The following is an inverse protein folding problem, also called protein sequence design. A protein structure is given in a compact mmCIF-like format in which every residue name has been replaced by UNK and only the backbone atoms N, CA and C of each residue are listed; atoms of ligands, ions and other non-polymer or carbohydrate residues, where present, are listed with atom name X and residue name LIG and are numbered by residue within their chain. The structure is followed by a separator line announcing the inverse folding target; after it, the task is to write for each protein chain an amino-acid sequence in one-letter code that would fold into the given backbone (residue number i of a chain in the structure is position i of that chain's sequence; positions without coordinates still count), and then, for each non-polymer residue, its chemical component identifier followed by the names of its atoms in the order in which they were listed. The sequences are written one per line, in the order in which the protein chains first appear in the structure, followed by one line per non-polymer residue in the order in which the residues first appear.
data_IF_466383703050
#
_entry.id   IF_466383703050
#
_cell.length_a   1.000
_cell.length_b   1.000
_cell.length_c   1.000
_cell.angle_alpha   90.00
_cell.angle_beta   90.00
_cell.angle_gamma   90.00
#
_symmetry.space_group_name_H-M   'P 1'
#
loop_
_entity.id
_entity.type
_entity.pdbx_description
1 polymer ?
#
# COMPACT_ATOMS: atom_id res chain seq x y z
N UNK A 1 -1.21 3.02 -9.32
CA UNK A 1 -0.76 2.36 -10.57
C UNK A 1 0.71 1.30 -10.36
N UNK A 2 0.11 -0.27 -10.41
CA UNK A 2 0.82 -1.34 -10.55
C UNK A 2 1.08 -1.82 -11.73
N UNK A 3 2.15 -1.49 -11.95
CA UNK A 3 3.33 -1.86 -13.40
C UNK A 3 2.92 -2.85 -14.35
N UNK A 4 1.27 -3.35 -14.21
CA UNK A 4 0.68 -4.77 -15.39
C UNK A 4 0.29 -3.83 -16.38
N UNK A 5 -0.20 -2.10 -15.96
CA UNK A 5 -1.08 -1.36 -17.30
C UNK A 5 0.42 -0.84 -18.06
N UNK A 6 -0.19 -0.27 -19.41
CA UNK A 6 0.40 0.75 -20.05
C UNK A 6 0.70 2.11 -19.46
N UNK A 7 1.73 2.73 -19.40
CA UNK A 7 1.43 4.32 -18.63
C UNK A 7 0.84 5.68 -19.65
N UNK A 8 0.31 5.31 -20.43
CA UNK A 8 -0.22 5.96 -21.45
C UNK A 8 -1.86 5.68 -21.31
N UNK A 9 -2.17 4.29 -22.20
CA UNK A 9 -3.17 4.22 -22.56
C UNK A 9 -3.78 3.07 -21.12
N UNK A 10 -3.34 3.08 -20.07
CA UNK A 10 -3.64 1.76 -18.84
C UNK A 10 -4.35 0.41 -19.86
N UNK A 11 -3.62 -0.07 -20.80
CA UNK A 11 -3.80 -1.24 -21.71
C UNK A 11 -3.36 -2.43 -20.81
N UNK A 12 -3.53 -3.26 -20.55
CA UNK A 12 -2.92 -4.46 -19.48
C UNK A 12 -1.78 -5.02 -20.58
N UNK A 13 -0.56 -5.00 -20.11
CA UNK A 13 0.60 -5.37 -20.78
C UNK A 13 1.05 -7.02 -20.66
N UNK A 14 -0.18 -7.87 -20.22
CA UNK A 14 0.23 -9.57 -19.95
C UNK A 14 1.61 -9.89 -19.58
N UNK A 15 1.84 -11.11 -20.07
CA UNK A 15 2.96 -11.93 -19.61
C UNK A 15 4.38 -11.41 -20.25
N UNK A 16 4.28 -10.80 -21.38
CA UNK A 16 5.45 -10.41 -22.26
C UNK A 16 5.88 -9.02 -21.62
N UNK A 17 5.09 -8.57 -20.56
CA UNK A 17 5.55 -6.85 -19.93
C UNK A 17 5.67 -5.95 -20.88
N UNK A 18 5.26 -5.58 -22.13
CA UNK A 18 5.33 -4.83 -22.88
C UNK A 18 7.06 -4.10 -23.27
N UNK A 19 7.22 -2.73 -24.11
CA UNK A 19 8.58 -2.44 -24.04
C UNK A 19 8.54 -1.73 -22.86
N UNK A 20 9.66 -1.54 -22.53
CA UNK A 20 10.26 -0.04 -20.88
C UNK A 20 10.85 0.77 -21.62
N UNK A 21 10.89 1.88 -20.71
CA UNK A 21 11.89 3.06 -20.59
C UNK A 21 13.18 2.35 -20.40
N UNK A 22 14.71 2.41 -21.50
CA UNK A 22 15.76 1.75 -20.99
C UNK A 22 16.40 2.63 -19.68
N UNK A 23 15.49 3.77 -19.21
CA UNK A 23 16.67 4.51 -18.28
C UNK A 23 15.71 4.09 -16.96
N UNK A 24 14.90 4.10 -16.89
CA UNK A 24 13.57 4.03 -15.65
C UNK A 24 12.74 3.17 -15.39
N UNK A 25 12.83 2.12 -16.38
CA UNK A 25 12.34 0.70 -16.66
C UNK A 25 10.44 0.89 -16.45
N UNK A 26 10.02 2.30 -16.59
CA UNK A 26 8.19 2.45 -16.90
C UNK A 26 8.04 1.68 -18.04
N UNK A 27 6.35 0.91 -18.49
CA UNK A 27 6.38 0.09 -19.09
C UNK A 27 5.04 0.70 -20.06
N UNK A 28 5.34 0.47 -21.30
CA UNK A 28 4.49 0.35 -22.40
C UNK A 28 3.94 -0.65 -23.08
N UNK A 29 2.82 -0.40 -23.81
CA UNK A 29 2.31 -1.59 -24.87
C UNK A 29 2.94 -1.56 -26.08
N UNK A 30 3.78 -0.53 -26.63
CA UNK A 30 3.82 0.01 -27.97
C UNK A 30 5.01 1.37 -27.53
N UNK A 31 6.32 1.17 -28.84
CA UNK A 31 6.58 2.25 -29.31
C UNK A 31 5.95 3.74 -29.19
N UNK A 32 4.74 3.71 -29.71
CA UNK A 32 3.76 4.78 -30.26
C UNK A 32 3.36 5.24 -28.50
N UNK A 33 3.21 4.65 -27.48
CA UNK A 33 3.42 5.04 -26.41
C UNK A 33 4.02 5.46 -25.53
N UNK A 34 5.34 5.04 -25.42
CA UNK A 34 6.17 5.24 -25.10
C UNK A 34 7.02 6.49 -25.91
N UNK A 35 6.68 6.83 -26.90
CA UNK A 35 6.99 8.33 -27.52
C UNK A 35 6.13 9.04 -27.36
N UNK A 36 4.68 8.71 -27.42
CA UNK A 36 3.80 10.02 -26.67
C UNK A 36 3.96 10.50 -24.98
N UNK A 37 4.19 9.67 -24.58
CA UNK A 37 4.55 9.29 -22.85
C UNK A 37 5.71 10.47 -22.51
N UNK A 38 6.88 10.69 -23.51
CA UNK A 38 8.10 11.22 -24.12
C UNK A 38 8.14 12.27 -24.47
N UNK A 39 7.02 12.82 -25.42
CA UNK A 39 6.66 14.11 -25.87
C UNK A 39 5.59 15.26 -25.46
N UNK A 40 4.39 14.51 -25.09
CA UNK A 40 3.26 14.99 -24.90
C UNK A 40 2.79 15.17 -23.33
N UNK A 41 3.76 13.89 -22.43
CA UNK A 41 3.22 13.41 -20.98
C UNK A 41 4.15 13.93 -20.15
N UNK A 42 5.47 15.11 -20.31
CA UNK A 42 6.40 15.03 -19.80
C UNK A 42 7.40 13.75 -19.03
N UNK A 43 7.44 12.54 -19.98
CA UNK A 43 8.25 11.83 -19.29
C UNK A 43 9.73 11.87 -19.63
N UNK A 44 10.23 12.58 -20.41
CA UNK A 44 11.43 13.96 -20.65
C UNK A 44 11.91 13.88 -19.06
N UNK A 45 10.95 14.67 -18.51
CA UNK A 45 11.25 15.76 -17.12
C UNK A 45 11.16 14.84 -16.06
N UNK A 46 10.32 13.60 -16.08
CA UNK A 46 9.99 12.35 -15.29
C UNK A 46 10.98 11.74 -14.90
N UNK A 47 11.73 11.40 -16.06
CA UNK A 47 12.74 9.94 -16.02
C UNK A 47 13.34 9.91 -15.16
N UNK A 48 14.39 10.62 -14.91
CA UNK A 48 15.80 10.76 -13.95
C UNK A 48 14.82 10.49 -12.37
N UNK A 49 13.52 11.48 -12.26
CA UNK A 49 13.21 11.15 -10.94
C UNK A 49 12.36 9.88 -10.82
N UNK A 50 12.18 9.48 -11.48
CA UNK A 50 11.56 7.86 -11.48
C UNK A 50 12.50 7.03 -11.34
N UNK A 51 13.62 6.83 -11.97
CA UNK A 51 15.07 6.37 -12.23
C UNK A 51 15.72 6.62 -10.30
N UNK A 52 15.58 7.80 -10.01
CA UNK A 52 16.08 7.97 -8.47
C UNK A 52 15.54 7.29 -7.71
N UNK A 53 14.36 7.42 -7.76
CA UNK A 53 12.84 6.60 -6.88
C UNK A 53 13.37 5.20 -7.39
N UNK A 54 13.40 4.82 -7.78
CA UNK A 54 13.83 2.87 -7.96
C UNK A 54 13.00 2.43 -8.98
N UNK A 55 12.50 3.33 -9.76
CA UNK A 55 11.33 3.02 -10.92
C UNK A 55 9.87 3.32 -10.85
N UNK A 56 8.85 3.05 -11.63
CA UNK A 56 8.01 3.88 -11.74
C UNK A 56 6.89 3.81 -10.49
N UNK A 57 6.90 2.87 -9.94
CA UNK A 57 6.42 2.19 -8.86
C UNK A 57 6.13 2.88 -7.62
N UNK A 58 7.95 2.63 -7.35
CA UNK A 58 7.90 3.60 -6.31
C UNK A 58 8.07 5.07 -6.27
N UNK A 59 8.38 5.74 -7.50
CA UNK A 59 7.97 7.13 -7.56
C UNK A 59 6.48 7.40 -7.32
N UNK A 60 5.59 6.63 -8.05
CA UNK A 60 4.31 7.02 -7.76
C UNK A 60 3.83 6.57 -6.45
N UNK A 61 4.68 5.38 -5.64
CA UNK A 61 4.16 5.04 -4.04
C UNK A 61 4.44 6.10 -3.58
N UNK A 62 5.56 6.60 -3.66
CA UNK A 62 6.37 7.73 -2.50
C UNK A 62 5.44 9.26 -3.01
N UNK A 63 5.17 9.39 -4.15
CA UNK A 63 3.94 10.41 -4.66
C UNK A 63 2.53 10.55 -3.63
N UNK A 64 1.99 9.40 -3.79
CA UNK A 64 0.90 8.87 -2.65
C UNK A 64 0.84 9.00 -1.26
N UNK A 65 1.88 8.33 -1.11
CA UNK A 65 2.39 8.47 0.99
C UNK A 65 2.28 10.00 0.92
N UNK A 66 3.21 10.94 0.25
CA UNK A 66 2.91 12.29 0.07
C UNK A 66 1.91 13.15 0.67
N UNK A 67 1.56 12.46 -0.65
CA UNK A 67 -0.67 13.80 -0.99
C UNK A 67 -1.38 12.85 0.25
N UNK A 68 -0.88 11.56 0.83
CA UNK A 68 -2.15 10.61 1.58
C UNK A 68 -2.13 10.98 2.75
N UNK A 69 -0.54 11.24 3.64
CA UNK A 69 -0.05 11.89 4.71
C UNK A 69 -0.46 13.09 4.38
N UNK A 70 -0.65 14.13 4.11
CA UNK A 70 -0.44 15.92 3.90
C UNK A 70 -2.28 15.91 4.53
N UNK A 71 -3.04 15.01 3.33
CA UNK A 71 -4.55 14.82 3.54
C UNK A 71 -4.80 14.05 4.94
N UNK A 72 -4.01 13.17 5.59
CA UNK A 72 -4.75 12.66 6.82
C UNK A 72 -4.17 13.63 7.92
N UNK A 73 -2.94 14.23 7.72
CA UNK A 73 -2.28 15.64 8.92
C UNK A 73 -3.28 16.34 8.91
N UNK A 74 -4.12 16.81 7.90
CA UNK A 74 -4.98 18.20 7.59
C UNK A 74 -5.96 17.67 8.43
N UNK A 75 -6.40 16.44 8.30
CA UNK A 75 -8.23 15.98 8.68
C UNK A 75 -7.91 16.18 10.59
N UNK A 76 -6.80 15.45 10.86
CA UNK A 76 -6.80 15.48 12.19
C UNK A 76 -5.84 16.67 12.93
N UNK A 77 -6.06 18.15 12.24
CA UNK A 77 -5.28 19.21 12.36
C UNK A 77 -5.87 20.00 14.02
N UNK A 78 -7.34 20.08 13.99
CA UNK A 78 -7.94 20.29 15.22
C UNK A 78 -7.80 19.38 16.44
N UNK A 79 -7.71 17.80 16.44
CA UNK A 79 -7.83 16.76 17.32
C UNK A 79 -6.17 16.62 17.76
N UNK A 80 -5.41 17.13 17.23
CA UNK A 80 -4.14 17.18 17.49
C UNK A 80 -3.38 18.65 18.18
N UNK A 81 -4.23 19.50 18.12
CA UNK A 81 -3.70 20.57 18.58
C UNK A 81 -2.89 20.69 20.40
N UNK A 82 -1.87 20.94 20.48
CA UNK A 82 -1.26 20.86 21.95
C UNK A 82 -0.38 19.23 22.29
N UNK A 83 -1.00 18.45 21.37
CA UNK A 83 -0.42 16.58 21.32
C UNK A 83 1.15 16.44 20.79
N UNK A 84 1.38 15.50 21.38
CA UNK A 84 2.57 15.32 20.30
C UNK A 84 2.82 13.71 20.06
N UNK A 85 3.81 13.44 19.26
CA UNK A 85 3.85 12.06 18.81
C UNK A 85 4.66 11.54 20.03
N UNK A 86 3.65 10.02 20.11
CA UNK A 86 3.84 9.45 21.20
C UNK A 86 5.34 8.50 20.83
N UNK A 87 5.92 8.22 20.00
CA UNK A 87 7.31 7.92 19.55
C UNK A 87 8.34 8.36 19.18
N UNK A 88 8.13 10.02 18.87
CA UNK A 88 9.14 10.86 18.95
C UNK A 88 9.25 11.79 19.95
N UNK A 89 8.48 12.55 20.45
CA UNK A 89 7.89 12.95 21.40
C UNK A 89 7.74 14.87 20.63
N UNK A 90 7.64 14.79 19.37
CA UNK A 90 7.73 16.04 18.64
C UNK A 90 6.48 16.35 18.52
N UNK A 91 5.73 17.45 18.51
CA UNK A 91 4.26 17.78 17.46
C UNK A 91 4.46 17.83 15.99
N UNK A 92 5.52 18.22 15.31
CA UNK A 92 5.60 18.22 13.69
C UNK A 92 7.63 17.29 13.83
N UNK A 93 7.04 16.32 13.01
CA UNK A 93 8.42 15.85 12.52
C UNK A 93 9.55 16.29 12.14
N UNK A 94 10.48 16.12 12.40
CA UNK A 94 12.07 17.04 12.85
C UNK A 94 12.47 16.95 11.71
N UNK A 95 12.45 15.57 10.53
CA UNK A 95 12.92 15.70 9.13
C UNK A 95 12.06 16.11 7.90
N UNK A 96 10.59 15.23 7.96
CA UNK A 96 9.30 15.16 7.14
C UNK A 96 8.77 16.75 7.01
N UNK A 97 8.59 17.50 8.41
CA UNK A 97 7.68 18.37 8.85
C UNK A 97 6.11 17.70 9.26
N UNK A 98 6.13 16.86 9.16
CA UNK A 98 4.29 16.51 9.09
C UNK A 98 3.83 16.05 10.12
N UNK A 99 2.32 16.72 10.20
CA UNK A 99 1.40 16.56 11.42
C UNK A 99 1.01 15.72 11.59
N UNK A 100 0.90 15.72 13.07
CA UNK A 100 0.38 14.20 13.83
C UNK A 100 -1.29 14.05 12.97
N UNK A 101 -1.27 12.63 13.16
CA UNK A 101 -2.73 11.77 13.12
C UNK A 101 -3.50 11.30 14.30
N UNK A 102 -4.19 11.12 14.41
CA UNK A 102 -5.31 10.47 15.49
C UNK A 102 -5.62 9.27 14.83
N UNK A 103 -5.39 7.87 14.74
CA UNK A 103 -5.89 6.85 13.95
C UNK A 103 -6.46 5.77 14.55
N UNK A 104 -6.93 5.44 15.88
CA UNK A 104 -7.67 4.80 16.96
C UNK A 104 -8.53 5.25 17.82
N UNK A 105 -9.41 4.54 18.19
CA UNK A 105 -10.14 4.99 19.47
C UNK A 105 -9.21 5.06 21.01
N UNK A 106 -8.28 4.61 20.96
CA UNK A 106 -6.93 5.35 21.89
C UNK A 106 -7.74 6.13 22.51
N UNK A 107 -7.83 5.63 23.92
CA UNK A 107 -8.27 7.37 24.71
C UNK A 107 -7.32 7.81 25.38
N UNK A 108 -7.68 9.33 25.55
CA UNK A 108 -6.92 10.53 26.44
C UNK A 108 -5.55 10.93 25.49
N UNK A 109 -4.97 11.27 25.64
CA UNK A 109 -3.46 11.88 25.02
C UNK A 109 -2.84 10.73 24.64
N UNK A 110 -3.26 9.52 24.31
CA UNK A 110 -2.65 8.70 23.50
C UNK A 110 -3.26 8.44 22.00
N UNK A 111 -1.98 7.96 21.67
CA UNK A 111 -2.26 7.55 19.99
C UNK A 111 -2.03 8.49 19.04
N UNK A 112 -1.72 9.39 19.39
CA UNK A 112 -1.22 10.64 18.32
C UNK A 112 0.22 10.32 17.70
N UNK A 113 0.26 10.77 16.73
CA UNK A 113 1.58 10.27 15.71
C UNK A 113 2.30 10.26 14.47
N UNK A 114 3.04 10.83 14.28
CA UNK A 114 3.14 10.48 12.86
C UNK A 114 3.38 9.59 11.79
N UNK A 115 2.97 9.77 10.64
CA UNK A 115 2.32 8.53 9.33
C UNK A 115 3.84 7.86 9.81
N UNK A 116 4.67 8.74 9.41
CA UNK A 116 6.22 8.21 8.99
C UNK A 116 6.65 7.56 10.42
N UNK A 117 6.60 8.20 11.69
CA UNK A 117 6.66 7.28 13.02
C UNK A 117 6.18 5.83 12.93
N UNK A 118 5.32 5.66 12.75
CA UNK A 118 4.48 4.60 12.44
C UNK A 118 4.58 3.24 11.65
N UNK A 119 5.12 4.40 10.40
CA UNK A 119 5.54 3.57 9.07
C UNK A 119 6.62 2.55 9.21
N UNK A 120 7.84 3.65 9.93
CA UNK A 120 9.38 2.83 10.67
C UNK A 120 9.22 2.11 11.75
N UNK A 121 8.25 2.29 12.77
CA UNK A 121 8.24 1.64 13.43
C UNK A 121 7.74 -0.21 13.12
N UNK A 122 6.99 -0.02 12.63
CA UNK A 122 5.69 -1.56 11.76
C UNK A 122 7.20 -2.13 10.91
N UNK A 123 7.63 -1.22 9.83
CA UNK A 123 9.09 -1.68 8.94
C UNK A 123 10.17 -2.07 9.83
N UNK A 124 10.36 -1.76 11.20
CA UNK A 124 11.77 -2.07 11.93
C UNK A 124 11.16 -3.72 12.92
N UNK A 125 9.94 -3.90 13.03
CA UNK A 125 9.40 -4.93 13.29
C UNK A 125 9.18 -6.50 12.22
N UNK A 126 8.99 -5.91 11.03
CA UNK A 126 8.95 -7.02 9.90
C UNK A 126 10.69 -7.18 9.60
N UNK A 127 11.73 -6.23 9.87
CA UNK A 127 13.03 -5.81 9.47
C UNK A 127 13.53 -7.51 10.67
N UNK A 128 13.27 -6.72 12.14
CA UNK A 128 13.57 -7.78 13.12
C UNK A 128 13.00 -9.22 13.03
N UNK A 129 11.93 -9.18 12.64
CA UNK A 129 11.10 -10.45 12.53
C UNK A 129 11.62 -11.26 11.22
N UNK A 130 12.19 -10.94 9.97
CA UNK A 130 13.57 -11.25 9.09
C UNK A 130 14.43 -11.70 9.39
N UNK A 131 15.23 -10.96 10.15
CA UNK A 131 16.66 -11.33 10.84
C UNK A 131 16.83 -12.24 11.87
N UNK A 132 16.12 -12.39 12.64
CA UNK A 132 15.51 -13.33 13.70
C UNK A 132 15.16 -14.71 13.26
N UNK A 133 14.64 -15.09 12.20
CA UNK A 133 14.35 -15.88 11.04
C UNK A 133 12.80 -16.49 11.68
N UNK A 134 11.96 -15.93 12.15
CA UNK A 134 10.75 -15.72 13.11
C UNK A 134 9.86 -16.69 12.08
N UNK A 135 8.99 -17.77 12.55
CA UNK A 135 7.87 -18.34 11.59
C UNK A 135 7.05 -17.27 11.49
N UNK A 136 6.08 -17.63 9.96
CA UNK A 136 5.04 -17.16 9.55
C UNK A 136 4.33 -16.13 10.67
N UNK A 137 3.58 -16.78 11.50
CA UNK A 137 2.84 -16.55 12.81
C UNK A 137 3.23 -15.14 13.37
N UNK A 138 4.50 -15.39 13.55
CA UNK A 138 5.15 -13.97 14.18
C UNK A 138 5.64 -12.86 12.99
N UNK A 139 6.10 -13.26 12.22
CA UNK A 139 5.67 -12.29 11.03
C UNK A 139 4.69 -11.65 10.68
N UNK A 140 3.71 -12.42 10.44
CA UNK A 140 2.17 -12.08 10.55
C UNK A 140 1.43 -11.15 11.68
N UNK A 141 1.95 -11.35 12.96
CA UNK A 141 1.71 -10.47 14.29
C UNK A 141 2.69 -8.68 14.16
N UNK A 142 3.67 -8.97 13.73
CA UNK A 142 4.46 -7.45 12.93
C UNK A 142 4.22 -7.09 11.89
N UNK A 143 3.74 -7.54 10.82
CA UNK A 143 2.95 -7.18 10.20
C UNK A 143 1.73 -6.33 10.29
N UNK A 144 1.16 -7.18 10.99
CA UNK A 144 -0.19 -6.48 11.69
C UNK A 144 0.03 -5.00 12.29
N UNK A 145 1.20 -4.52 12.52
CA UNK A 145 1.37 -2.91 12.96
C UNK A 145 1.31 -2.13 12.04
N UNK A 146 1.08 -2.60 10.63
CA UNK A 146 0.90 -1.59 9.18
C UNK A 146 -0.55 -1.53 9.39
N UNK A 147 -1.44 -2.12 10.06
CA UNK A 147 -3.14 -1.66 9.97
C UNK A 147 -3.76 -1.81 11.65
N UNK A 148 -2.93 -2.28 12.86
CA UNK A 148 -3.72 -2.04 14.19
C UNK A 148 -2.63 -1.68 14.53
N UNK A 149 -3.54 -0.70 15.68
CA UNK A 149 -2.19 0.62 16.85
C UNK A 149 -1.54 -0.68 17.69
N UNK A 150 -0.34 -0.35 17.72
CA UNK A 150 0.10 -0.89 19.26
C UNK A 150 -0.21 -0.80 20.45
N UNK A 151 -1.20 0.19 21.13
CA UNK A 151 -1.65 0.96 22.26
C UNK A 151 -2.69 -0.03 22.36
N UNK A 152 -4.28 -0.08 21.29
CA UNK A 152 -5.07 -0.48 21.67
C UNK A 152 -5.76 -1.66 20.58
N UNK A 153 -5.00 -2.09 20.32
CA UNK A 153 -5.25 -3.05 18.86
C UNK A 153 -6.15 -2.72 18.07
N UNK A 154 -6.72 -1.91 18.10
CA UNK A 154 -7.78 -1.59 17.24
C UNK A 154 -6.97 -1.45 15.70
N UNK A 155 -8.09 -1.61 14.70
CA UNK A 155 -7.73 -1.28 13.47
C UNK A 155 -7.46 -0.14 12.35
N UNK A 156 -6.25 0.85 12.05
CA UNK A 156 -6.66 2.21 11.65
C UNK A 156 -7.80 2.19 10.65
N UNK A 157 -8.55 3.19 10.76
CA UNK A 157 -9.53 4.13 9.99
C UNK A 157 -9.33 5.19 8.88
N UNK A 158 -9.95 5.09 8.26
CA UNK A 158 -10.53 6.27 7.39
C UNK A 158 -9.19 6.73 6.61
N UNK A 159 -8.94 8.19 6.39
CA UNK A 159 -8.05 8.64 5.73
C UNK A 159 -6.71 8.69 6.45
N UNK A 160 -6.32 8.10 7.52
CA UNK A 160 -5.09 7.58 8.48
C UNK A 160 -4.70 6.00 7.93
N UNK A 161 -5.68 4.94 7.98
CA UNK A 161 -5.96 3.80 7.25
C UNK A 161 -4.67 3.81 5.60
N UNK A 162 -5.76 4.52 5.20
CA UNK A 162 -5.34 5.26 3.52
C UNK A 162 -3.58 5.75 3.50
N UNK A 163 -3.07 6.17 4.08
CA UNK A 163 -1.71 6.91 4.27
C UNK A 163 -1.17 5.85 4.95
N UNK A 164 -1.23 5.00 5.80
CA UNK A 164 -0.38 3.85 6.53
C UNK A 164 -0.48 3.09 5.03
N UNK A 165 -1.46 2.42 4.45
CA UNK A 165 -2.17 1.95 3.14
C UNK A 165 -0.41 1.85 2.11
N UNK A 166 -0.38 3.44 1.96
CA UNK A 166 0.50 4.29 0.88
C UNK A 166 2.04 3.69 1.54
N UNK A 167 2.08 3.58 2.72
CA UNK A 167 3.25 3.89 3.35
C UNK A 167 4.06 2.24 3.56
N UNK A 168 2.98 1.44 3.89
CA UNK A 168 3.22 -0.13 3.71
C UNK A 168 3.77 -0.31 2.18
N UNK A 169 2.99 0.21 1.05
CA UNK A 169 3.15 -0.11 -0.33
C UNK A 169 4.39 0.46 -0.53
N UNK A 170 4.92 1.62 -0.54
CA UNK A 170 6.10 2.63 -0.46
C UNK A 170 6.99 1.28 0.33
N UNK A 171 7.34 0.81 1.43
CA UNK A 171 7.59 0.09 1.84
C UNK A 171 8.42 -1.30 0.98
N UNK A 172 7.42 -1.97 0.50
CA UNK A 172 7.57 -3.41 0.10
C UNK A 172 7.77 -3.44 -1.68
N UNK A 173 6.99 -2.48 -2.25
CA UNK A 173 7.03 -2.13 -3.69
C UNK A 173 8.43 -2.96 -4.21
N UNK A 174 9.72 -2.44 -4.13
CA UNK A 174 11.14 -3.09 -4.49
C UNK A 174 11.09 -4.08 -4.55
N UNK A 175 10.09 -5.26 -3.41
CA UNK A 175 10.40 -6.22 -3.85
C UNK A 175 9.89 -7.27 -4.60
N UNK A 176 10.47 -8.66 -4.86
CA UNK A 176 10.06 -9.10 -5.89
C UNK A 176 8.32 -9.80 -5.96
N UNK A 177 8.10 -10.17 -7.22
CA UNK A 177 6.43 -10.35 -6.83
C UNK A 177 6.43 -11.64 -5.91
N UNK A 178 7.54 -12.24 -6.26
CA UNK A 178 6.99 -13.66 -5.44
C UNK A 178 7.14 -13.49 -3.32
N UNK A 179 7.75 -12.12 -3.43
CA UNK A 179 8.00 -11.81 -1.91
C UNK A 179 6.57 -11.80 -1.48
N UNK A 180 6.10 -12.78 -0.28
CA UNK A 180 4.74 -12.42 0.57
C UNK A 180 4.68 -11.28 0.90
N UNK A 181 5.74 -10.38 1.70
CA UNK A 181 5.30 -9.01 2.53
C UNK A 181 5.25 -8.15 1.32
N UNK A 182 5.53 -8.40 -0.42
CA UNK A 182 4.87 -7.52 -1.66
C UNK A 182 3.01 -7.84 -1.56
N UNK A 183 3.05 -8.70 -1.30
CA UNK A 183 1.48 -9.22 -0.97
C UNK A 183 0.71 -8.64 -0.38
N UNK A 184 1.41 -9.03 0.81
CA UNK A 184 0.33 -8.22 1.95
C UNK A 184 0.54 -6.79 1.82
N UNK A 185 1.46 -6.03 1.24
CA UNK A 185 1.54 -4.34 1.40
C UNK A 185 0.24 -4.35 0.05
N UNK A 186 -0.28 -5.09 -0.94
CA UNK A 186 -1.23 -4.87 -1.82
C UNK A 186 -2.55 -4.93 -1.40
N UNK A 187 -2.62 -5.62 -0.32
CA UNK A 187 -3.82 -6.43 0.77
C UNK A 187 -3.82 -4.93 1.58
N UNK A 188 -2.73 -4.35 2.72
CA UNK A 188 -2.80 -3.07 3.48
C UNK A 188 -3.56 -1.91 2.67
N UNK A 189 -2.65 -1.97 1.58
CA UNK A 189 -2.95 -0.43 0.53
C UNK A 189 -4.52 -0.81 0.20
N UNK A 190 -4.94 -1.67 -0.40
CA UNK A 190 -6.76 -1.94 -0.74
C UNK A 190 -7.52 -1.82 0.40
N UNK A 191 -7.36 -1.81 1.45
CA UNK A 191 -8.25 -1.88 2.38
C UNK A 191 -7.96 -0.49 3.18
N UNK A 192 -6.82 0.22 2.95
CA UNK A 192 -6.68 1.64 3.25
C UNK A 192 -7.53 2.52 2.53
N UNK A 193 -7.23 1.94 1.07
CA UNK A 193 -7.92 2.62 0.50
C UNK A 193 -9.84 2.54 0.19
N UNK A 194 -9.36 1.61 0.60
CA UNK A 194 -11.44 1.14 0.99
C UNK A 194 -12.04 2.22 2.00
N UNK A 195 -11.16 2.16 2.99
CA UNK A 195 -11.42 2.73 4.73
C UNK A 195 -11.31 4.38 4.20
N UNK A 196 -10.61 5.18 3.39
CA UNK A 196 -10.28 6.11 3.11
C UNK A 196 -11.42 6.48 1.71
N UNK A 197 -12.15 5.89 1.49
CA UNK A 197 -13.76 5.92 0.27
C UNK A 197 -12.43 6.31 -0.75
N UNK A 198 -11.80 5.88 -1.21
CA UNK A 198 -10.79 5.45 -2.54
C UNK A 198 -11.17 3.83 -3.04
N UNK A 199 -13.01 3.42 -3.40
CA UNK A 199 -13.18 2.45 -3.87
C UNK A 199 -12.60 1.94 -5.17
N UNK A 200 -12.40 2.95 -6.18
CA UNK A 200 -12.13 2.51 -7.56
C UNK A 200 -11.02 2.30 -7.37
N UNK A 201 -9.81 2.93 -6.57
CA UNK A 201 -8.27 2.78 -6.83
C UNK A 201 -8.11 1.79 -5.75
N UNK A 202 -8.96 1.06 -4.87
CA UNK A 202 -9.30 0.07 -3.62
C UNK A 202 -8.83 -1.11 -4.84
N UNK A 203 -10.45 -1.24 -5.72
CA UNK A 203 -10.30 -2.55 -6.62
C UNK A 203 -9.33 -2.45 -7.59
N UNK A 204 -8.92 -1.33 -8.04
CA UNK A 204 -7.18 -1.29 -9.32
C UNK A 204 -6.17 -1.91 -8.28
N UNK A 205 -6.41 -1.76 -6.75
CA UNK A 205 -5.02 -2.64 -6.22
C UNK A 205 -5.52 -3.64 -5.83
N UNK A 206 -6.91 -4.37 -5.81
CA UNK A 206 -7.36 -5.53 -5.64
C UNK A 206 -7.29 -6.66 -6.87
N UNK A 207 -7.49 -5.88 -7.88
CA UNK A 207 -7.42 -6.99 -9.04
C UNK A 207 -5.61 -6.92 -9.44
N UNK A 208 -4.69 -6.21 -9.12
CA UNK A 208 -3.55 -6.26 -9.50
C UNK A 208 -3.01 -7.32 -8.61
N UNK A 209 -2.86 -7.08 -7.63
CA UNK A 209 -2.90 -8.58 -6.90
C UNK A 209 -3.48 -9.62 -7.13
N UNK A 210 -4.71 -9.96 -7.80
CA UNK A 210 -5.31 -11.16 -7.79
C UNK A 210 -4.68 -11.22 -9.21
N UNK A 211 -4.47 -10.55 -10.17
CA UNK A 211 -3.43 -10.88 -11.15
C UNK A 211 -1.98 -11.64 -10.88
N UNK A 212 -1.51 -10.38 -10.08
CA UNK A 212 -0.27 -11.50 -9.71
C UNK A 212 -0.67 -13.02 -8.80
N UNK A 213 -1.10 -12.84 -8.17
CA UNK A 213 -1.41 -14.23 -7.78
C UNK A 213 -1.53 -15.13 -8.21
N UNK A 214 -2.13 -15.21 -9.28
CA UNK A 214 -2.69 -15.45 -10.94
C UNK A 214 -1.75 -16.37 -11.65
N UNK A 215 -0.53 -15.45 -11.82
CA UNK A 215 0.88 -15.44 -12.38
C UNK A 215 1.72 -16.19 -11.25
N UNK A 216 1.72 -16.18 -9.95
CA UNK A 216 2.35 -16.86 -9.28
C UNK A 216 2.01 -17.94 -9.06
N UNK A 217 1.08 -18.98 -9.74
CA UNK A 217 0.41 -19.98 -9.20
C UNK A 217 0.00 -20.13 -8.21
N UNK A 218 -0.29 -19.21 -7.12
CA UNK A 218 -0.69 -19.16 -5.83
C UNK A 218 -2.14 -20.53 -5.82
N UNK A 219 -1.98 -20.74 -4.48
CA UNK A 219 -3.16 -21.77 -4.36
C UNK A 219 -4.30 -21.41 -4.10
N UNK A 220 -5.80 -21.83 -4.79
CA UNK A 220 -6.85 -21.99 -4.85
C UNK A 220 -7.51 -21.15 -3.74
N UNK A 221 -7.17 -21.58 -2.35
CA UNK A 221 -7.49 -20.77 -1.32
C UNK A 221 -6.60 -19.28 -0.96
N UNK A 222 -5.47 -19.21 -1.76
CA UNK A 222 -5.10 -17.54 -1.32
C UNK A 222 -5.84 -16.64 -2.47
N UNK A 223 -6.33 -17.15 -3.72
CA UNK A 223 -6.88 -16.50 -4.77
C UNK A 223 -8.16 -16.06 -4.12
N UNK A 224 -9.11 -16.74 -3.62
CA UNK A 224 -10.32 -16.65 -2.75
C UNK A 224 -10.52 -15.41 -1.34
N UNK A 225 -9.23 -15.75 -1.14
CA UNK A 225 -8.87 -14.57 0.33
C UNK A 225 -9.23 -12.84 -0.63
N UNK A 226 -8.34 -13.03 -1.38
CA UNK A 226 -8.07 -11.85 -1.93
C UNK A 226 -9.12 -11.47 -2.60
N UNK A 227 -10.20 -12.62 -3.26
CA UNK A 227 -11.47 -12.28 -3.83
C UNK A 227 -12.88 -11.76 -3.48
N UNK A 228 -12.43 -12.67 -1.78
CA UNK A 228 -13.25 -12.34 -0.85
C UNK A 228 -13.74 -10.66 -0.47
N UNK A 229 -12.35 -10.36 -0.13
CA UNK A 229 -12.06 -8.28 0.16
C UNK A 229 -12.52 -7.57 -0.78
N UNK A 230 -13.15 -8.16 -2.22
CA UNK A 230 -13.23 -7.19 -2.72
C UNK A 230 -14.91 -6.86 -2.61
N UNK A 231 -15.28 -5.70 -2.61
CA UNK A 231 -16.46 -4.72 -2.00
C UNK A 231 -17.71 -6.11 -2.91
N UNK A 232 -18.80 -6.42 -2.08
CA UNK A 232 -19.90 -7.00 -2.32
C UNK A 232 -20.27 -6.28 -3.52
N UNK A 233 -20.66 -4.95 -3.81
CA UNK A 233 -20.66 -4.55 -5.02
C UNK A 233 -20.30 -4.46 -6.59
N UNK A 234 -19.22 -5.14 -6.33
CA UNK A 234 -17.93 -4.93 -7.09
C UNK A 234 -17.75 -5.94 -7.67
N UNK A 235 -18.00 -6.96 -6.33
CA UNK A 235 -18.44 -8.70 -7.47
C UNK A 235 -19.24 -8.66 -8.52
N UNK A 236 -18.48 -9.08 -9.61
CA UNK A 236 -19.28 -9.25 -10.84
C UNK A 236 -20.88 -10.11 -10.45
N UNK A 237 -21.49 -9.91 -11.04
CA UNK A 237 -23.22 -10.55 -10.54
C UNK A 237 -23.08 -12.42 -10.81
N UNK A 238 -21.95 -12.51 -11.57
CA UNK A 238 -22.13 -13.84 -12.22
C UNK A 238 -21.33 -14.94 -11.42
N UNK A 239 -20.87 -14.56 -10.05
CA UNK A 239 -20.21 -15.60 -9.31
C UNK A 239 -20.64 -15.58 -8.48
N UNK A 240 -21.63 -15.33 -7.60
CA UNK A 240 -22.22 -15.15 -5.61
C UNK A 240 -21.24 -16.76 -5.29
N UNK A 241 -20.08 -16.31 -4.30
CA UNK A 241 -20.39 -17.19 -3.51
C UNK A 241 -20.29 -16.39 -1.83
N UNK A 242 -21.19 -16.77 -1.50
CA UNK A 242 -21.57 -15.50 0.33
C UNK A 242 -20.42 -16.40 1.00
N UNK A 243 -19.56 -15.33 1.12
CA UNK A 243 -18.71 -15.95 2.55
C UNK A 243 -18.80 -14.30 3.61
N UNK A 244 -18.76 -15.15 4.63
CA UNK A 244 -18.99 -14.32 6.29
C UNK A 244 -18.09 -13.11 6.55
N UNK A 245 -18.08 -11.89 7.02
CA UNK A 245 -17.71 -10.94 6.78
C UNK A 245 -16.61 -10.73 8.43
N UNK A 246 -15.81 -11.36 8.26
CA UNK A 246 -14.85 -11.31 9.45
C UNK A 246 -13.17 -11.73 8.58
N UNK A 247 -12.78 -10.91 8.47
CA UNK A 247 -10.93 -10.78 7.82
C UNK A 247 -10.02 -11.80 8.70
N UNK A 248 -10.65 -12.61 9.14
CA UNK A 248 -9.05 -13.56 9.82
C UNK A 248 -7.76 -13.34 9.04
N UNK A 249 -7.14 -13.33 8.75
CA UNK A 249 -6.17 -13.96 8.19
C UNK A 249 -6.10 -15.43 7.85
N UNK A 250 -5.98 -16.45 7.67
CA UNK A 250 -5.97 -17.60 7.34
C UNK A 250 -4.89 -17.61 7.17
N UNK A 251 -3.93 -18.14 8.29
CA UNK A 251 -2.65 -19.00 8.30
C UNK A 251 -2.74 -20.34 8.07
N UNK A 252 -2.45 -20.87 6.55
CA UNK A 252 -2.35 -22.46 6.57
C UNK A 252 -1.42 -22.89 7.19
N UNK A 253 -2.08 -23.81 8.17
CA UNK A 253 -1.01 -24.81 9.10
C UNK A 253 -0.14 -25.78 7.85
N UNK A 254 1.00 -25.82 8.20
CA UNK A 254 1.92 -26.54 7.30
C UNK A 254 2.60 -27.54 7.62
#
# INVERSE_FOLDING_TARGET
MILTKCAVCATELGLTLGKKCGRCSTRYCGAECQKQHWEQRGHDKLCKLIKKAGGAEQYHADTKYTETVAVAAAACAEDTKGQTCYICTQALHWKTKEGLVRMCACRGTAGFAHVSCLAEQAKILVAEAEENNLGNEALSERFARWYTCSLCEQGHHGVVACALGWACWKTFVGRPEADMLRSWAMTVLGGGLSDGKHDEDALSVYEAQLSMMRRLGAQEGIILVVQATLPAHMRNSDNTIKLCGCGLVYTPDV
#
